data_IF_039792701250
#
_entry.id   IF_039792701250
#
_cell.length_a   1.000
_cell.length_b   1.000
_cell.length_c   1.000
_cell.angle_alpha   90.00
_cell.angle_beta   90.00
_cell.angle_gamma   90.00
#
_symmetry.space_group_name_H-M   'P 1'
#
loop_
_entity.id
_entity.type
_entity.pdbx_description
1 polymer ?
#
# COMPACT_ATOMS: atom_id res chain seq x y z
N UNK A 1 42.04 2.30 29.71
CA UNK A 1 41.24 1.21 29.24
C UNK A 1 39.73 1.89 29.14
N UNK A 2 39.09 2.86 28.52
CA UNK A 2 37.68 3.65 28.29
C UNK A 2 37.06 2.51 28.01
N UNK A 3 35.71 2.03 28.87
CA UNK A 3 34.70 1.36 27.73
C UNK A 3 33.94 2.55 27.38
N UNK A 4 33.88 1.82 25.84
CA UNK A 4 33.45 2.26 24.73
C UNK A 4 31.73 1.99 24.89
N UNK A 5 31.05 3.06 25.34
CA UNK A 5 29.34 2.72 25.42
C UNK A 5 28.84 2.26 24.50
N UNK A 6 28.44 1.14 25.03
CA UNK A 6 27.44 -0.16 23.83
C UNK A 6 26.46 0.86 23.12
N UNK A 7 26.41 0.41 21.86
CA UNK A 7 25.91 0.62 20.78
C UNK A 7 24.93 0.45 21.01
N UNK A 8 24.15 1.27 21.48
CA UNK A 8 22.20 0.91 21.29
C UNK A 8 21.98 1.14 20.13
N UNK A 9 21.79 0.62 19.51
CA UNK A 9 20.74 0.59 18.25
C UNK A 9 19.82 0.80 18.01
N UNK A 10 19.65 2.33 17.99
CA UNK A 10 18.06 2.88 18.14
C UNK A 10 17.53 2.34 17.43
N UNK A 11 16.10 1.33 17.77
CA UNK A 11 15.33 0.97 17.05
C UNK A 11 14.48 1.93 15.59
N UNK A 12 14.73 3.01 15.62
CA UNK A 12 14.74 3.98 14.57
C UNK A 12 15.46 3.52 13.46
N UNK A 13 16.87 3.85 13.22
CA UNK A 13 18.00 3.49 12.19
C UNK A 13 18.25 2.23 12.22
N UNK A 14 18.06 0.94 12.78
CA UNK A 14 17.57 -0.42 12.33
C UNK A 14 16.75 -0.42 11.65
N UNK A 15 15.22 0.09 11.67
CA UNK A 15 14.34 0.23 10.61
C UNK A 15 14.56 0.40 9.64
N UNK A 16 15.19 2.01 9.76
CA UNK A 16 15.62 2.63 8.33
C UNK A 16 16.15 1.84 7.31
N UNK A 17 17.15 1.41 8.26
CA UNK A 17 17.90 -0.10 7.17
C UNK A 17 17.40 -0.70 6.67
N UNK A 18 16.64 -1.76 7.58
CA UNK A 18 15.89 -2.78 7.09
C UNK A 18 14.80 -1.99 5.96
N UNK A 19 13.93 -1.12 6.27
CA UNK A 19 13.06 -0.22 5.15
C UNK A 19 13.83 0.41 3.89
N UNK A 20 15.13 0.67 3.77
CA UNK A 20 15.92 1.09 2.77
C UNK A 20 16.86 -0.44 2.00
N UNK A 21 17.09 -1.62 2.44
CA UNK A 21 16.80 -2.68 2.12
C UNK A 21 15.66 -3.22 1.14
N UNK A 22 15.07 -2.91 1.61
CA UNK A 22 13.60 -3.92 0.95
C UNK A 22 13.48 -2.95 -0.25
N UNK A 23 13.25 -1.71 -0.02
CA UNK A 23 12.91 -0.78 -1.06
C UNK A 23 14.40 -0.76 -1.91
N UNK A 24 15.46 -0.74 -1.99
CA UNK A 24 16.66 -1.38 -2.67
C UNK A 24 16.12 -2.41 -3.56
N UNK A 25 15.46 -3.27 -2.64
CA UNK A 25 15.47 -4.83 -3.37
C UNK A 25 14.23 -4.45 -4.55
N UNK A 26 13.58 -3.84 -4.13
CA UNK A 26 12.19 -3.57 -5.30
C UNK A 26 12.34 -2.70 -6.16
N UNK A 27 13.41 -2.25 -5.82
CA UNK A 27 14.24 -1.36 -7.66
C UNK A 27 15.09 -1.66 -7.90
N UNK A 28 15.47 -2.82 -7.69
CA UNK A 28 16.05 -4.27 -8.62
C UNK A 28 14.92 -5.09 -9.05
N UNK A 29 13.79 -5.24 -8.84
CA UNK A 29 12.78 -6.26 -8.62
C UNK A 29 11.64 -5.77 -9.18
N UNK A 30 11.55 -4.73 -10.09
CA UNK A 30 10.49 -3.44 -10.43
C UNK A 30 9.30 -4.26 -10.71
N UNK A 31 9.60 -5.51 -11.67
CA UNK A 31 7.88 -5.91 -11.72
C UNK A 31 6.64 -5.91 -10.91
N UNK A 32 7.12 -6.41 -10.06
CA UNK A 32 6.36 -6.75 -8.63
C UNK A 32 5.51 -5.20 -8.69
N UNK A 33 6.22 -4.14 -7.33
CA UNK A 33 5.39 -2.74 -7.38
C UNK A 33 4.89 -2.45 -8.82
N UNK A 34 5.43 -2.01 -10.01
CA UNK A 34 5.12 -1.74 -10.96
C UNK A 34 3.66 -2.17 -11.29
N UNK A 35 3.23 -3.48 -11.51
CA UNK A 35 2.50 -4.39 -11.73
C UNK A 35 1.03 -3.73 -10.42
N UNK A 36 1.52 -3.69 -9.31
CA UNK A 36 0.86 -3.37 -8.23
C UNK A 36 0.26 -1.54 -8.44
N UNK A 37 0.71 -1.00 -9.15
CA UNK A 37 0.50 0.55 -9.23
C UNK A 37 -0.36 0.58 -11.07
N UNK A 38 -0.39 -0.17 -11.94
CA UNK A 38 -0.30 -0.38 -13.29
C UNK A 38 -1.39 -0.37 -13.12
N UNK A 39 -2.34 -1.38 -12.51
CA UNK A 39 -3.27 -2.17 -12.65
C UNK A 39 -4.40 -0.95 -11.62
N UNK A 40 -4.24 -0.54 -10.68
CA UNK A 40 -5.02 0.23 -9.98
C UNK A 40 -4.96 1.61 -11.25
N UNK A 41 -4.24 2.10 -11.59
CA UNK A 41 -3.84 3.32 -12.82
C UNK A 41 -4.42 3.12 -13.92
N UNK A 42 -4.61 2.04 -14.69
CA UNK A 42 -5.34 1.78 -15.32
C UNK A 42 -6.57 1.54 -15.51
N UNK A 43 -7.14 0.57 -14.08
CA UNK A 43 -8.93 0.40 -14.03
C UNK A 43 -9.03 2.20 -13.70
N UNK A 44 -8.30 2.89 -12.94
CA UNK A 44 -8.99 4.41 -13.15
C UNK A 44 -9.28 4.99 -13.73
N UNK A 45 -8.21 5.08 -15.10
CA UNK A 45 -8.13 5.58 -17.09
C UNK A 45 -9.14 4.61 -17.13
N UNK A 46 -9.54 3.05 -17.41
CA UNK A 46 -10.53 2.68 -18.16
C UNK A 46 -11.79 2.93 -17.42
N UNK A 47 -12.16 3.21 -16.36
CA UNK A 47 -13.39 3.70 -15.70
C UNK A 47 -13.85 5.06 -15.88
N UNK A 48 -12.93 5.35 -15.67
CA UNK A 48 -13.08 7.60 -16.49
C UNK A 48 -13.57 7.45 -17.95
N UNK A 49 -12.62 6.57 -18.86
CA UNK A 49 -13.30 6.93 -20.01
C UNK A 49 -14.82 5.73 -20.54
N UNK A 50 -14.76 4.88 -19.61
CA UNK A 50 -16.29 4.29 -20.04
C UNK A 50 -17.22 4.79 -19.10
N UNK A 51 -16.79 4.87 -18.03
CA UNK A 51 -18.20 5.40 -17.11
C UNK A 51 -18.19 7.01 -16.74
N UNK A 52 -17.43 7.51 -17.37
CA UNK A 52 -17.53 8.99 -16.61
C UNK A 52 -18.19 9.77 -17.30
N UNK A 53 -18.49 9.47 -18.76
CA UNK A 53 -19.80 10.74 -19.07
C UNK A 53 -21.09 10.44 -19.00
N UNK A 54 -20.94 8.48 -18.17
CA UNK A 54 -22.54 8.33 -17.87
C UNK A 54 -22.83 8.76 -16.36
N UNK A 55 -22.01 8.61 -15.61
CA UNK A 55 -21.79 9.00 -14.32
C UNK A 55 -22.15 10.59 -14.37
N UNK A 56 -21.17 11.32 -14.80
CA UNK A 56 -21.16 13.05 -14.84
C UNK A 56 -22.64 13.17 -14.80
N UNK A 57 -23.64 12.68 -15.99
CA UNK A 57 -24.87 13.13 -17.05
C UNK A 57 -26.32 12.23 -15.62
N UNK A 58 -25.55 11.63 -14.87
CA UNK A 58 -26.39 11.02 -13.78
C UNK A 58 -26.58 12.18 -12.28
N UNK A 59 -25.03 12.12 -11.90
CA UNK A 59 -24.91 12.70 -10.66
C UNK A 59 -24.82 14.28 -10.61
N UNK A 60 -24.08 14.83 -11.52
CA UNK A 60 -24.07 16.18 -10.97
C UNK A 60 -23.18 16.36 -10.88
N UNK A 61 -21.91 15.68 -10.36
CA UNK A 61 -20.49 15.37 -9.59
C UNK A 61 -19.61 14.29 -10.87
N UNK A 62 -18.46 14.92 -11.03
CA UNK A 62 -17.17 14.53 -11.58
C UNK A 62 -16.57 13.23 -10.82
N UNK A 63 -16.89 12.03 -11.87
CA UNK A 63 -16.61 10.48 -11.27
C UNK A 63 -15.07 10.69 -10.55
N UNK A 64 -14.42 11.48 -10.84
CA UNK A 64 -12.93 11.42 -10.82
C UNK A 64 -13.11 11.82 -9.04
N UNK A 65 -13.90 12.28 -8.66
CA UNK A 65 -13.73 12.72 -7.27
C UNK A 65 -14.35 11.34 -5.94
N UNK A 66 -14.56 10.07 -6.65
CA UNK A 66 -14.68 9.03 -6.19
C UNK A 66 -13.76 8.21 -6.53
N UNK A 67 -13.47 8.42 -7.89
CA UNK A 67 -12.46 6.86 -8.23
C UNK A 67 -11.12 7.12 -8.12
N UNK A 68 -10.69 8.47 -7.92
CA UNK A 68 -9.65 8.59 -7.28
C UNK A 68 -9.02 7.92 -6.20
N UNK A 69 -9.90 7.94 -4.98
CA UNK A 69 -9.38 7.59 -3.95
C UNK A 69 -9.49 6.13 -3.89
N UNK A 70 -10.70 5.68 -4.41
CA UNK A 70 -10.90 4.39 -4.44
C UNK A 70 -9.91 3.55 -5.12
N UNK A 71 -9.13 4.04 -6.11
CA UNK A 71 -8.07 3.39 -6.74
C UNK A 71 -6.56 3.57 -6.28
N UNK A 72 -6.70 4.90 -5.25
CA UNK A 72 -5.52 4.83 -4.43
C UNK A 72 -6.08 3.82 -3.46
N UNK A 73 -6.36 3.74 -2.84
CA UNK A 73 -6.93 2.67 -1.77
C UNK A 73 -6.91 0.80 -2.11
N UNK A 74 -7.31 0.86 -3.38
CA UNK A 74 -6.52 -0.54 -3.99
C UNK A 74 -5.39 -0.86 -4.47
N UNK A 75 -4.73 0.07 -5.01
CA UNK A 75 -3.46 0.37 -5.23
C UNK A 75 -2.45 -0.40 -4.28
N UNK A 76 -2.94 0.39 -2.58
CA UNK A 76 -2.17 0.76 -1.78
C UNK A 76 -2.34 -0.75 -1.02
N UNK A 77 -3.54 -1.66 -0.84
CA UNK A 77 -3.92 -3.33 -0.90
C UNK A 77 -2.93 -3.72 -1.90
N UNK A 78 -3.26 -3.63 -3.05
CA UNK A 78 -2.57 -5.01 -3.78
C UNK A 78 -1.17 -4.99 -3.65
N UNK A 79 -0.82 -3.88 -3.51
CA UNK A 79 0.54 -3.51 -2.93
C UNK A 79 1.18 -4.68 -1.84
N UNK A 80 0.48 -3.97 -0.64
CA UNK A 80 0.41 -4.53 0.46
C UNK A 80 -0.32 -5.92 0.44
N UNK A 81 -0.56 -7.02 -0.49
CA UNK A 81 -0.70 -8.11 -0.57
C UNK A 81 0.82 -8.73 -1.33
N UNK A 82 1.26 -7.98 -2.53
CA UNK A 82 2.07 -8.56 -3.13
C UNK A 82 3.16 -7.98 -2.42
N UNK A 83 3.63 -7.70 -1.42
CA UNK A 83 4.50 -7.90 -0.42
C UNK A 83 4.46 -8.44 0.47
N UNK A 84 3.89 -9.24 1.04
CA UNK A 84 4.20 -9.79 2.00
C UNK A 84 3.80 -11.35 1.28
N UNK A 85 3.92 -11.62 0.25
CA UNK A 85 3.76 -13.05 -0.81
C UNK A 85 4.97 -13.42 0.06
N UNK A 86 6.42 -13.07 -0.30
CA UNK A 86 7.50 -13.68 -0.40
C UNK A 86 7.80 -13.78 1.28
N UNK A 87 7.35 -13.24 1.99
CA UNK A 87 7.24 -13.72 3.61
C UNK A 87 7.51 -15.27 4.44
N UNK A 88 6.36 -15.95 3.38
CA UNK A 88 6.78 -17.57 3.64
C UNK A 88 7.67 -18.40 3.08
N UNK A 89 8.75 -18.03 1.69
CA UNK A 89 9.54 -18.11 1.63
C UNK A 89 10.74 -17.42 2.45
N UNK A 90 10.66 -16.36 3.17
CA UNK A 90 11.61 -15.84 3.83
C UNK A 90 11.77 -16.30 4.82
N UNK A 91 10.70 -16.66 5.55
CA UNK A 91 10.48 -17.82 7.03
C UNK A 91 10.88 -19.46 6.86
N UNK A 92 10.68 -20.02 5.76
CA UNK A 92 11.00 -21.27 5.38
C UNK A 92 12.42 -21.61 5.25
N UNK A 93 12.56 -20.32 4.31
CA UNK A 93 14.11 -20.20 4.12
C UNK A 93 15.40 -20.00 5.67
N UNK A 94 14.55 -19.35 6.64
CA UNK A 94 15.18 -19.42 8.12
C UNK A 94 15.84 -17.63 8.17
N UNK A 95 15.21 -17.03 7.53
CA UNK A 95 15.97 -15.88 7.45
C UNK A 95 15.34 -14.85 8.31
N UNK A 96 14.29 -14.88 9.28
CA UNK A 96 13.93 -14.42 10.34
C UNK A 96 14.43 -14.88 11.47
N UNK A 97 14.62 -16.14 11.57
CA UNK A 97 15.76 -16.31 12.90
C UNK A 97 17.02 -16.22 13.12
N UNK A 98 17.56 -15.88 11.55
CA UNK A 98 19.08 -15.36 11.39
C UNK A 98 19.06 -13.72 11.33
N UNK A 99 17.75 -13.41 11.34
CA UNK A 99 18.00 -11.62 12.09
C UNK A 99 17.75 -11.42 13.58
N UNK A 100 17.20 -12.66 14.23
CA UNK A 100 16.78 -12.48 15.83
C UNK A 100 17.95 -12.90 15.96
N UNK A 101 19.22 -13.54 15.60
CA UNK A 101 20.62 -14.06 16.60
C UNK A 101 21.00 -12.90 16.21
N UNK A 102 21.40 -11.57 15.29
CA UNK A 102 22.05 -10.52 15.22
C UNK A 102 21.77 -9.34 16.26
N UNK A 103 22.39 -8.77 17.12
CA UNK A 103 22.26 -7.95 18.04
C UNK A 103 21.53 -6.83 17.34
N UNK A 104 20.16 -7.07 16.64
CA UNK A 104 19.00 -5.67 16.38
C UNK A 104 17.94 -6.20 17.26
N UNK A 105 17.48 -5.11 17.55
CA UNK A 105 15.89 -5.11 17.64
C UNK A 105 14.88 -5.62 17.39
N UNK A 106 14.20 -6.95 17.86
CA UNK A 106 13.23 -7.96 17.18
C UNK A 106 12.36 -6.98 16.48
N UNK A 107 11.50 -6.01 16.65
CA UNK A 107 10.88 -5.25 16.07
C UNK A 107 11.21 -4.86 14.67
N UNK A 108 12.59 -4.27 14.95
CA UNK A 108 13.56 -3.22 13.76
C UNK A 108 13.07 -4.02 12.02
N UNK A 109 12.78 -5.41 12.29
CA UNK A 109 12.59 -5.97 10.69
C UNK A 109 11.31 -5.31 10.20
N UNK A 110 10.34 -5.63 11.40
CA UNK A 110 8.89 -5.41 10.72
C UNK A 110 8.64 -4.07 10.64
N UNK A 111 8.72 -3.17 11.38
CA UNK A 111 8.49 -1.80 11.31
C UNK A 111 9.34 -1.56 10.23
N UNK A 112 10.68 -1.87 9.54
CA UNK A 112 11.32 -1.38 8.57
C UNK A 112 10.16 -1.90 7.28
N UNK A 113 9.81 -2.69 7.55
CA UNK A 113 8.87 -3.45 6.45
C UNK A 113 7.84 -2.43 6.59
N UNK A 114 6.90 -2.11 7.56
CA UNK A 114 5.99 -1.18 7.20
C UNK A 114 5.87 0.45 6.97
N UNK A 115 7.32 0.56 7.14
CA UNK A 115 7.44 1.95 6.54
C UNK A 115 8.33 1.58 5.37
N UNK A 116 9.40 1.28 5.05
CA UNK A 116 9.18 0.40 2.96
C UNK A 116 7.79 0.31 2.37
N UNK A 117 6.59 -0.07 2.82
CA UNK A 117 5.32 -0.02 2.56
C UNK A 117 4.40 1.27 2.45
N UNK A 118 4.64 2.15 3.49
CA UNK A 118 4.08 3.51 3.73
C UNK A 118 4.91 4.39 2.56
N UNK A 119 5.92 4.60 2.57
CA UNK A 119 6.79 4.72 1.64
C UNK A 119 5.97 4.34 -0.24
N UNK A 120 6.17 3.29 0.09
CA UNK A 120 5.73 3.00 -1.35
C UNK A 120 4.02 3.69 -1.82
N UNK A 121 3.59 3.10 -0.67
CA UNK A 121 1.92 3.73 -1.30
C UNK A 121 1.64 5.00 -1.58
N UNK A 122 2.79 5.91 -0.55
CA UNK A 122 2.74 7.21 -0.50
C UNK A 122 2.62 7.51 -2.09
N UNK A 123 4.26 7.18 -2.61
CA UNK A 123 4.46 7.12 -4.14
C UNK A 123 3.10 6.66 -4.98
N UNK A 124 2.64 5.95 -4.93
CA UNK A 124 1.87 5.28 -5.48
C UNK A 124 0.71 6.33 -5.78
N UNK A 125 0.28 6.54 -4.33
CA UNK A 125 -1.25 7.08 -4.50
C UNK A 125 -1.20 8.65 -4.67
N UNK A 126 0.39 9.27 -4.78
CA UNK A 126 0.90 10.80 -5.41
C UNK A 126 0.73 10.14 -7.28
N UNK A 127 1.25 9.13 -7.67
CA UNK A 127 1.47 9.24 -8.88
C UNK A 127 -0.04 9.05 -9.33
N UNK A 128 -1.15 8.11 -8.76
CA UNK A 128 -2.69 7.81 -9.17
C UNK A 128 -3.45 9.14 -8.94
N UNK A 129 -2.83 10.14 -8.01
CA UNK A 129 -3.50 11.57 -8.01
C UNK A 129 -3.23 12.22 -9.21
N UNK A 130 -1.54 12.15 -9.15
CA UNK A 130 -1.14 13.14 -10.33
C UNK A 130 -1.99 13.30 -11.57
N UNK A 131 -2.36 11.70 -11.97
CA UNK A 131 -3.12 10.95 -13.44
C UNK A 131 -4.08 11.74 -13.30
N UNK A 132 -4.84 11.73 -12.03
CA UNK A 132 -6.27 12.09 -11.55
C UNK A 132 -6.62 13.54 -11.81
N UNK A 133 -5.56 13.98 -11.24
CA UNK A 133 -5.39 15.81 -11.72
C UNK A 133 -5.08 16.46 -13.41
N UNK A 134 -4.43 15.32 -14.04
CA UNK A 134 -4.25 15.05 -15.47
C UNK A 134 -5.52 15.23 -16.32
N UNK A 135 -6.25 14.18 -15.88
CA UNK A 135 -7.80 13.41 -16.53
C UNK A 135 -9.00 14.90 -16.31
N UNK A 136 -8.55 15.61 -14.87
CA UNK A 136 -9.15 16.76 -14.69
C UNK A 136 -9.81 16.91 -13.32
N UNK A 137 -9.12 16.33 -12.54
CA UNK A 137 -9.54 16.40 -11.12
C UNK A 137 -8.88 18.17 -10.74
N UNK A 138 -9.95 18.50 -9.85
CA UNK A 138 -9.56 19.86 -9.28
C UNK A 138 -9.88 19.65 -7.45
N UNK A 139 -8.54 19.76 -7.17
CA UNK A 139 -8.27 20.03 -6.02
C UNK A 139 -8.56 21.35 -5.24
N UNK A 140 -10.23 21.69 -5.03
CA UNK A 140 -9.96 22.70 -4.25
C UNK A 140 -9.69 22.94 -2.81
N UNK A 141 -8.97 22.41 -2.09
CA UNK A 141 -8.24 22.27 -1.04
C UNK A 141 -7.16 22.84 -0.90
N UNK A 142 -6.64 23.77 0.42
CA UNK A 142 -4.59 23.86 0.67
C UNK A 142 -3.88 22.45 0.70
N UNK A 143 -2.93 22.44 0.64
CA UNK A 143 -1.47 21.88 0.94
C UNK A 143 -2.02 21.00 1.56
N UNK A 144 -2.46 21.40 2.74
CA UNK A 144 -3.18 20.00 3.69
C UNK A 144 -4.06 19.32 3.92
N UNK A 145 -4.86 19.67 2.65
CA UNK A 145 -5.57 18.22 2.03
C UNK A 145 -5.43 17.44 1.56
N UNK A 146 -4.24 17.83 0.43
CA UNK A 146 -3.50 16.87 -0.04
C UNK A 146 -2.56 16.13 0.50
N UNK A 147 -1.77 16.15 1.77
CA UNK A 147 -1.17 15.48 2.75
C UNK A 147 -2.14 14.81 3.29
N UNK A 148 -3.32 15.26 3.93
CA UNK A 148 -4.35 14.06 4.40
C UNK A 148 -4.97 13.47 3.61
N UNK A 149 -5.14 13.72 2.22
CA UNK A 149 -5.88 12.83 1.24
C UNK A 149 -4.81 11.57 1.12
N UNK A 150 -3.75 11.94 0.67
CA UNK A 150 -2.48 11.02 0.57
C UNK A 150 -2.33 10.10 2.43
N UNK A 151 -2.73 10.67 3.08
CA UNK A 151 -2.33 9.87 4.35
C UNK A 151 -3.30 8.44 4.45
N UNK A 152 -4.21 8.74 3.84
CA UNK A 152 -5.71 7.82 4.07
C UNK A 152 -5.26 6.51 3.19
N UNK A 153 -5.04 6.29 1.90
CA UNK A 153 -4.21 5.03 1.48
C UNK A 153 -3.18 4.85 2.27
N UNK A 154 -2.05 5.26 2.80
CA UNK A 154 -1.02 5.35 3.45
C UNK A 154 -1.19 4.56 4.92
N UNK A 155 -1.94 5.20 5.54
CA UNK A 155 -2.68 4.20 6.72
C UNK A 155 -3.42 2.85 6.70
N UNK A 156 -4.14 2.68 5.57
CA UNK A 156 -5.15 1.38 5.11
C UNK A 156 -4.00 0.73 4.75
N UNK A 157 -2.90 0.96 4.01
CA UNK A 157 -1.48 0.12 3.53
C UNK A 157 -0.86 -0.67 4.69
N UNK A 158 -0.64 0.40 5.51
CA UNK A 158 0.07 0.36 6.96
C UNK A 158 -1.00 -1.01 7.74
N UNK A 159 -1.96 -0.03 7.87
CA UNK A 159 -2.71 -1.65 9.03
C UNK A 159 -3.54 -3.18 7.96
N UNK A 160 -3.36 -2.88 6.86
CA UNK A 160 -3.47 -3.80 6.16
C UNK A 160 -2.32 -4.97 6.10
N UNK A 161 -1.56 -3.88 6.39
CA UNK A 161 -0.36 -4.61 5.79
C UNK A 161 0.25 -5.79 7.11
N UNK A 162 0.11 -4.82 8.42
CA UNK A 162 0.20 -5.76 9.45
C UNK A 162 -0.25 -6.84 9.52
N UNK A 163 -1.78 -6.70 9.16
CA UNK A 163 -3.12 -8.26 9.10
C UNK A 163 -2.07 -8.97 8.19
N UNK A 164 -2.30 -8.82 7.34
CA UNK A 164 -1.27 -9.94 6.45
C UNK A 164 0.23 -10.66 7.15
N UNK A 165 0.73 -9.45 7.30
CA UNK A 165 2.22 -10.42 7.67
C UNK A 165 2.19 -11.19 9.17
N UNK A 166 0.89 -10.92 9.80
CA UNK A 166 0.30 -11.74 11.23
C UNK A 166 0.09 -12.74 10.38
N UNK A 167 -0.45 -12.40 9.49
CA UNK A 167 -1.43 -14.16 8.82
C UNK A 167 0.09 -14.84 8.42
N UNK A 168 0.88 -13.93 7.56
CA UNK A 168 1.92 -14.92 7.04
C UNK A 168 3.16 -15.41 7.54
N UNK A 169 3.24 -15.09 8.50
CA UNK A 169 3.91 -15.17 9.53
C UNK A 169 3.78 -16.50 10.52
N UNK A 170 2.12 -16.87 10.87
CA UNK A 170 1.48 -18.05 11.23
C UNK A 170 0.82 -19.51 10.60
N UNK A 171 0.63 -18.81 8.97
CA UNK A 171 -0.28 -19.87 7.97
C UNK A 171 0.24 -20.78 7.17
N UNK A 172 0.75 -21.66 7.15
CA UNK A 172 1.46 -22.60 6.58
C UNK A 172 0.69 -22.40 5.03
N UNK A 173 -0.59 -21.77 4.59
CA UNK A 173 -0.97 -21.92 3.14
C UNK A 173 -0.86 -20.88 3.05
N UNK A 174 -0.60 -20.37 1.67
CA UNK A 174 -0.76 -18.76 1.00
C UNK A 174 -2.18 -18.44 0.63
N UNK A 175 -2.92 -19.43 0.67
CA UNK A 175 -4.71 -19.40 0.54
C UNK A 175 -4.96 -18.53 1.55
N UNK A 176 -4.69 -18.41 2.67
CA UNK A 176 -5.12 -17.58 3.93
C UNK A 176 -4.86 -16.19 3.43
N UNK A 177 -3.45 -16.01 3.08
CA UNK A 177 -3.49 -14.13 2.47
C UNK A 177 -4.61 -14.05 1.33
N UNK A 178 -4.90 -14.83 0.57
CA UNK A 178 -5.49 -14.27 -0.46
C UNK A 178 -7.17 -14.44 -0.07
N UNK A 179 -7.43 -15.32 0.52
CA UNK A 179 -8.72 -15.79 1.34
C UNK A 179 -9.06 -14.48 2.47
N UNK A 180 -8.21 -13.38 2.60
CA UNK A 180 -8.28 -12.15 3.32
C UNK A 180 -8.59 -11.21 2.21
N UNK A 181 -7.34 -11.42 1.28
CA UNK A 181 -7.33 -10.35 0.35
C UNK A 181 -8.39 -9.85 -0.53
N UNK A 182 -8.13 -10.70 -1.32
CA UNK A 182 -9.39 -11.02 -2.56
C UNK A 182 -10.77 -10.21 -2.38
N UNK A 183 -11.64 -10.74 -1.22
CA UNK A 183 -12.33 -9.89 -0.45
C UNK A 183 -12.57 -8.71 -0.24
N UNK A 184 -11.57 -8.12 0.41
CA UNK A 184 -10.99 -6.74 1.43
C UNK A 184 -10.86 -5.81 -0.18
N UNK A 185 -9.99 -6.21 -1.42
CA UNK A 185 -9.62 -5.59 -2.19
C UNK A 185 -11.01 -5.25 -3.22
N UNK A 186 -11.56 -6.45 -2.94
CA UNK A 186 -13.16 -6.29 -3.55
C UNK A 186 -13.86 -5.22 -3.13
N UNK A 187 -13.99 -5.02 -1.59
CA UNK A 187 -14.96 -3.89 -0.86
C UNK A 187 -14.66 -2.91 -1.07
N UNK A 188 -13.62 -2.14 -1.82
CA UNK A 188 -12.99 -1.42 -1.82
C UNK A 188 -13.71 -0.89 -3.21
N UNK A 189 -13.98 -1.32 -4.26
CA UNK A 189 -14.64 -1.37 -5.31
C UNK A 189 -16.52 -1.32 -5.38
N UNK A 190 -16.71 -2.44 -4.38
CA UNK A 190 -18.23 -2.19 -3.60
C UNK A 190 -18.38 -0.98 -2.76
N UNK A 191 -17.38 -0.33 -2.24
CA UNK A 191 -17.24 1.02 -1.32
C UNK A 191 -18.50 2.10 -2.65
N UNK A 192 -18.62 3.05 -1.82
CA UNK A 192 -19.28 4.69 -2.53
C UNK A 192 -18.49 5.45 -3.64
N UNK A 193 -17.69 4.95 -3.76
CA UNK A 193 -16.24 5.64 -4.67
C UNK A 193 -16.11 5.32 -6.01
N UNK A 194 -16.94 4.25 -6.57
CA UNK A 194 -17.40 3.96 -8.07
C UNK A 194 -18.92 4.08 -8.57
N UNK A 195 -19.89 3.80 -7.92
CA UNK A 195 -21.13 3.84 -7.99
C UNK A 195 -21.89 4.68 -7.11
N UNK A 196 -22.58 5.72 -7.48
CA UNK A 196 -23.22 6.57 -6.05
C UNK A 196 -24.26 5.72 -5.47
N UNK A 197 -24.13 5.61 -4.06
CA UNK A 197 -25.15 4.91 -2.95
C UNK A 197 -26.73 4.65 -3.59
N UNK A 198 -27.11 5.72 -3.94
CA UNK A 198 -28.30 6.16 -4.75
C UNK A 198 -29.02 5.17 -5.72
N UNK A 199 -28.04 4.79 -6.74
CA UNK A 199 -28.32 3.98 -8.01
C UNK A 199 -28.74 2.42 -7.31
N UNK A 200 -27.89 2.32 -6.29
CA UNK A 200 -27.93 0.62 -6.28
C UNK A 200 -29.07 0.01 -6.02
N UNK A 201 -29.67 -1.01 -6.52
CA UNK A 201 -30.77 -1.56 -6.02
C UNK A 201 -31.38 -2.06 -4.89
#
# INVERSE_FOLDING_TARGET
MSANPSLRSSLTVESLLFAGRLITHWRRAPVVPIQALLFPTFLLITYYLLVGESVTKVTGTDSLYGLVPTCAVAGAMFGALAACLPIRAERDYGLLSRMWVLPVHRASALTGRLLAEAARTLLASALITAVGVGLGLRFRGDWFDLILFLSVPVGVAVVFSAVLIAIAVRSASGTALMWLAVPAISAVFASSGAPPVELLP
#
